data_IF_598370021546
#
_entry.id   IF_598370021546
#
_cell.length_a   1.000
_cell.length_b   1.000
_cell.length_c   1.000
_cell.angle_alpha   90.00
_cell.angle_beta   90.00
_cell.angle_gamma   90.00
#
_symmetry.space_group_name_H-M   'P 1'
#
loop_
_entity.id
_entity.type
_entity.pdbx_description
1 polymer ?
#
# COMPACT_ATOMS: atom_id res chain seq x y z
N UNK A 1 -8.92 4.92 -0.47
CA UNK A 1 -7.61 4.97 -1.51
C UNK A 1 -7.03 6.06 -1.48
N UNK A 2 -7.96 7.26 -1.98
CA UNK A 2 -7.49 8.98 -1.65
C UNK A 2 -7.09 9.01 -0.04
N UNK A 3 -7.51 8.52 0.31
CA UNK A 3 -7.08 8.34 2.18
C UNK A 3 -6.04 7.73 2.47
N UNK A 4 -5.68 6.76 2.15
CA UNK A 4 -4.33 6.06 1.70
C UNK A 4 -2.96 6.67 1.57
N UNK A 5 -3.10 7.35 -0.01
CA UNK A 5 -2.38 8.28 -0.39
C UNK A 5 -2.25 9.59 -0.15
N UNK A 6 -3.14 10.16 0.60
CA UNK A 6 -3.33 11.66 0.99
C UNK A 6 -2.32 11.34 2.52
N UNK A 7 -2.20 10.45 3.12
CA UNK A 7 -1.45 10.10 4.17
C UNK A 7 0.23 10.44 4.25
N UNK A 8 1.07 10.73 5.09
CA UNK A 8 2.38 11.11 4.28
C UNK A 8 3.47 9.66 5.11
N UNK A 9 3.06 9.18 5.94
CA UNK A 9 3.39 7.75 6.28
C UNK A 9 2.49 6.65 5.85
N UNK A 10 2.36 6.28 4.78
CA UNK A 10 1.79 5.86 4.53
C UNK A 10 2.77 4.10 3.38
N UNK A 11 1.95 3.39 3.19
CA UNK A 11 2.42 1.55 3.04
C UNK A 11 1.65 1.05 2.12
N UNK A 12 2.07 0.80 0.98
CA UNK A 12 1.55 -0.34 -0.04
C UNK A 12 1.45 -1.08 0.74
N UNK A 13 1.03 -2.76 1.42
CA UNK A 13 1.76 -3.79 1.61
C UNK A 13 1.21 -4.95 0.40
N UNK A 14 1.64 -5.56 -0.96
CA UNK A 14 1.63 -5.97 -1.81
C UNK A 14 1.82 -7.84 -1.30
N UNK A 15 0.70 -8.55 -1.08
CA UNK A 15 0.74 -9.68 -0.38
C UNK A 15 0.30 -10.87 -1.70
N UNK A 16 0.35 -10.29 -2.96
CA UNK A 16 0.84 -11.02 -4.02
C UNK A 16 1.36 -12.40 -4.13
N UNK A 17 1.32 -13.82 -4.80
CA UNK A 17 2.26 -14.86 -4.61
C UNK A 17 3.90 -14.67 -5.62
N UNK A 18 4.77 -14.99 -5.34
CA UNK A 18 6.24 -14.56 -6.08
C UNK A 18 6.10 -14.08 -7.33
N UNK A 19 5.13 -15.22 -7.96
CA UNK A 19 5.15 -15.48 -9.97
C UNK A 19 4.21 -13.97 -10.14
N UNK A 20 3.28 -13.61 -9.18
CA UNK A 20 2.77 -12.27 -10.10
C UNK A 20 3.28 -10.98 -9.50
N UNK A 21 4.37 -11.14 -8.50
CA UNK A 21 5.27 -9.73 -8.40
C UNK A 21 6.41 -9.69 -9.42
N UNK A 22 7.01 -10.94 -9.67
CA UNK A 22 7.96 -10.77 -10.36
C UNK A 22 7.35 -10.91 -12.57
N UNK A 23 6.37 -11.21 -12.44
CA UNK A 23 5.80 -10.95 -13.80
C UNK A 23 5.42 -9.07 -13.79
N UNK A 24 4.88 -8.83 -12.90
CA UNK A 24 4.58 -7.27 -12.54
C UNK A 24 4.95 -6.46 -11.41
N UNK A 25 6.25 -5.74 -11.01
CA UNK A 25 6.28 -5.13 -9.58
C UNK A 25 5.44 -3.81 -10.00
N UNK A 26 4.92 -4.00 -8.69
CA UNK A 26 4.09 -2.58 -8.22
C UNK A 26 5.41 -1.51 -7.81
N UNK A 27 5.50 -0.41 -7.99
CA UNK A 27 6.19 0.62 -7.87
C UNK A 27 5.30 2.38 -8.18
N UNK A 28 5.30 2.45 -6.76
CA UNK A 28 5.00 4.04 -6.57
C UNK A 28 5.30 4.70 -6.02
N UNK A 29 7.10 4.97 -6.20
CA UNK A 29 8.23 5.66 -5.69
C UNK A 29 7.61 7.21 -5.18
N UNK A 30 6.78 7.82 -6.72
CA UNK A 30 6.52 9.63 -6.17
C UNK A 30 4.49 9.41 -5.52
N UNK A 31 4.26 8.36 -4.80
CA UNK A 31 3.13 8.19 -4.61
C UNK A 31 3.42 7.83 -2.89
N UNK A 32 3.64 6.34 -2.22
CA UNK A 32 3.79 5.65 -1.10
C UNK A 32 4.93 4.92 -1.23
N UNK A 33 5.25 4.21 0.07
CA UNK A 33 5.92 3.22 -0.26
C UNK A 33 5.33 1.59 -0.48
N UNK A 34 6.18 0.74 -0.80
CA UNK A 34 5.53 -0.38 -1.39
C UNK A 34 6.53 -1.54 -0.45
N UNK A 35 5.60 -2.39 -0.38
CA UNK A 35 6.68 -3.36 0.71
C UNK A 35 5.47 -4.81 0.16
N UNK A 36 6.65 -5.82 -0.60
CA UNK A 36 5.95 -7.08 -0.92
C UNK A 36 6.06 -8.25 0.12
N UNK A 37 5.57 -8.70 0.52
CA UNK A 37 5.43 -9.64 1.74
C UNK A 37 4.40 -10.67 1.18
N UNK A 38 4.41 -12.15 0.02
CA UNK A 38 3.44 -12.54 -0.19
C UNK A 38 2.45 -13.59 1.47
N UNK A 39 1.38 -14.01 0.97
CA UNK A 39 0.60 -13.95 2.00
C UNK A 39 0.79 -15.31 3.28
N UNK A 40 1.63 -16.16 2.41
CA UNK A 40 2.33 -17.14 3.13
C UNK A 40 3.47 -17.10 4.01
N UNK A 41 4.26 -15.82 3.76
CA UNK A 41 5.46 -15.46 4.69
C UNK A 41 4.77 -14.51 5.61
N UNK A 42 3.46 -13.70 5.91
CA UNK A 42 3.19 -12.80 6.41
C UNK A 42 3.25 -12.94 8.14
N UNK A 43 3.31 -14.53 8.65
CA UNK A 43 3.14 -14.76 9.93
C UNK A 43 4.71 -14.06 10.48
N UNK A 44 6.12 -14.80 9.39
CA UNK A 44 7.07 -14.65 9.54
C UNK A 44 7.93 -13.51 9.54
N UNK A 45 7.00 -12.80 9.08
CA UNK A 45 7.51 -11.08 8.23
C UNK A 45 7.13 -9.96 8.68
N UNK A 46 5.92 -10.16 9.25
CA UNK A 46 5.06 -9.88 9.53
C UNK A 46 5.58 -8.13 10.39
N UNK A 47 6.49 -8.31 11.45
CA UNK A 47 7.83 -7.83 12.12
C UNK A 47 8.05 -6.34 11.08
N UNK A 48 8.41 -7.03 9.87
CA UNK A 48 8.61 -6.09 9.03
C UNK A 48 7.97 -5.04 8.52
N UNK A 49 6.39 -4.87 9.00
CA UNK A 49 5.58 -4.08 8.63
C UNK A 49 5.17 -3.17 9.62
N UNK A 50 5.46 -1.67 8.87
CA UNK A 50 5.45 -0.37 10.59
C UNK A 50 4.26 -0.55 11.01
N UNK A 51 3.75 -0.60 12.28
CA UNK A 51 2.58 -0.14 13.24
C UNK A 51 2.32 1.07 12.93
N UNK A 52 3.36 1.92 13.06
CA UNK A 52 3.00 3.67 13.20
C UNK A 52 2.78 4.12 11.71
N UNK A 53 2.66 3.13 10.38
CA UNK A 53 2.18 3.94 8.86
C UNK A 53 0.54 3.35 8.54
N UNK A 54 -0.25 4.08 8.05
CA UNK A 54 -1.04 3.79 7.27
C UNK A 54 -0.79 2.56 6.35
N UNK A 55 -1.25 1.33 6.62
CA UNK A 55 -0.91 0.27 5.55
C UNK A 55 -2.15 -0.04 4.66
N UNK A 56 -1.95 0.29 3.53
CA UNK A 56 -2.87 -0.82 2.51
C UNK A 56 -3.10 -1.51 1.59
N UNK A 57 -3.40 -3.23 2.11
CA UNK A 57 -3.46 -4.41 1.54
C UNK A 57 -3.90 -4.66 0.61
N UNK A 58 -2.90 -5.20 -0.72
CA UNK A 58 -2.95 -4.89 -2.34
C UNK A 58 -3.21 -6.34 -2.54
N UNK A 59 -3.99 -7.30 -2.85
CA UNK A 59 -4.02 -8.48 -4.17
C UNK A 59 -5.05 -8.20 -4.69
N UNK A 60 -4.94 -8.59 -6.40
CA UNK A 60 -6.02 -8.49 -7.36
C UNK A 60 -8.08 -8.71 -7.34
N UNK A 61 -7.68 -9.47 -6.11
CA UNK A 61 -9.38 -9.63 -5.90
C UNK A 61 -9.90 -9.45 -4.35
N UNK A 62 -8.91 -8.99 -3.67
CA UNK A 62 -9.41 -8.90 -2.21
C UNK A 62 -9.64 -9.84 -1.41
N UNK A 63 -9.06 -11.34 -1.69
CA UNK A 63 -9.59 -12.25 -1.00
C UNK A 63 -8.06 -12.56 -0.23
N UNK A 64 -6.89 -12.18 -1.25
CA UNK A 64 -5.87 -12.46 0.27
C UNK A 64 -5.81 -10.88 1.05
N UNK A 65 -6.22 -10.22 0.80
CA UNK A 65 -5.99 -8.72 1.49
C UNK A 65 -7.11 -9.10 2.68
N UNK A 66 -7.98 -9.65 2.49
CA UNK A 66 -8.80 -9.62 3.64
C UNK A 66 -8.03 -10.41 4.83
N UNK A 67 -8.00 -11.91 4.25
CA UNK A 67 -6.85 -12.71 5.35
C UNK A 67 -5.71 -11.93 5.97
N UNK A 68 -4.89 -11.31 5.59
CA UNK A 68 -3.82 -10.48 5.85
C UNK A 68 -4.62 -9.52 7.03
N UNK A 69 -5.41 -8.68 6.25
CA UNK A 69 -6.27 -7.80 7.36
C UNK A 69 -6.30 -8.08 8.93
N UNK A 70 -7.20 -9.51 8.58
CA UNK A 70 -7.67 -9.94 9.67
C UNK A 70 -6.31 -10.13 10.84
N UNK A 71 -5.61 -11.32 10.24
CA UNK A 71 -4.73 -11.52 10.70
C UNK A 71 -3.60 -9.90 11.05
N UNK A 72 -3.05 -9.45 10.98
CA UNK A 72 -2.62 -8.42 10.97
C UNK A 72 -3.63 -7.51 12.08
N UNK A 73 -4.44 -7.39 11.94
CA UNK A 73 -5.87 -6.74 12.90
C UNK A 73 -5.73 -7.77 14.74
N UNK A 74 -5.58 -8.94 14.14
CA UNK A 74 -5.58 -9.67 15.60
C UNK A 74 -3.98 -9.50 16.50
N UNK A 75 -2.94 -9.26 15.54
CA UNK A 75 -1.88 -8.76 16.03
C UNK A 75 -1.60 -7.47 16.45
N UNK A 76 -2.89 -6.56 16.75
CA UNK A 76 -2.34 -5.17 17.19
C UNK A 76 -2.35 -4.00 16.09
N UNK A 77 -2.53 -4.58 15.25
CA UNK A 77 -2.33 -3.37 13.65
C UNK A 77 -3.77 -2.69 13.57
N UNK A 78 -3.49 -1.15 13.76
CA UNK A 78 -4.43 -0.27 14.45
C UNK A 78 -4.97 0.25 12.61
N UNK A 79 -4.06 0.77 12.11
CA UNK A 79 -3.74 1.14 10.86
C UNK A 79 -3.63 0.36 9.66
N UNK A 80 -4.14 -0.95 9.32
CA UNK A 80 -4.52 -1.12 8.31
C UNK A 80 -5.67 -1.22 7.87
N UNK A 81 -5.72 -1.41 6.22
CA UNK A 81 -7.07 -1.20 5.43
C UNK A 81 -6.73 -1.81 4.03
N UNK A 82 -7.77 -2.47 3.62
CA UNK A 82 -8.02 -3.23 2.41
C UNK A 82 -7.56 -2.36 1.59
N UNK A 83 -6.59 -2.00 0.07
CA UNK A 83 -6.71 -1.07 -1.21
C UNK A 83 -7.74 -1.64 -2.14
N UNK A 84 -8.06 -0.86 -2.67
CA UNK A 84 -8.63 -1.46 -4.19
C UNK A 84 -8.23 -2.32 -4.48
N UNK A 85 -8.89 -3.59 -5.13
CA UNK A 85 -8.19 -5.05 -5.02
C UNK A 85 -8.42 -4.98 -6.92
N UNK A 86 -7.86 -4.34 -7.60
CA UNK A 86 -7.76 -4.74 -8.94
C UNK A 86 -6.44 -3.97 -9.75
N UNK A 87 -6.07 -4.60 -10.36
CA UNK A 87 -4.93 -3.50 -11.05
C UNK A 87 -5.66 -2.26 -11.65
N UNK A 88 -6.39 -2.38 -12.51
CA UNK A 88 -7.18 -1.54 -12.54
C UNK A 88 -7.24 -0.23 -11.92
N UNK A 89 -8.20 -0.43 -11.06
CA UNK A 89 -7.99 0.49 -9.77
C UNK A 89 -6.73 1.28 -9.21
N UNK A 90 -5.78 0.14 -8.79
CA UNK A 90 -4.09 1.04 -8.63
C UNK A 90 -3.81 1.39 -10.17
N UNK A 91 -3.39 1.21 -11.22
CA UNK A 91 -2.73 1.46 -11.85
C UNK A 91 -3.38 3.50 -12.61
N UNK A 92 -4.61 3.30 -12.40
CA UNK A 92 -5.74 4.26 -12.14
C UNK A 92 -4.88 5.11 -11.38
N UNK A 93 -4.26 5.17 -10.23
CA UNK A 93 -3.86 6.07 -9.57
C UNK A 93 -2.06 7.15 -10.16
N UNK A 94 -1.63 6.26 -11.36
CA UNK A 94 -0.57 6.19 -12.24
C UNK A 94 -0.63 7.15 -13.15
N UNK A 95 -2.53 7.51 -13.55
CA UNK A 95 -3.07 8.82 -14.88
C UNK A 95 -2.05 9.69 -14.47
N UNK A 96 -1.67 10.76 -15.66
CA UNK A 96 -0.34 11.94 -15.52
C UNK A 96 -1.61 12.83 -14.91
N UNK A 97 -2.50 13.19 -15.11
CA UNK A 97 -3.20 14.57 -13.72
C UNK A 97 -2.99 13.75 -12.55
N UNK A 98 -3.26 12.79 -12.39
CA UNK A 98 -3.12 12.39 -10.79
C UNK A 98 -2.01 12.33 -10.20
N UNK A 99 -1.00 11.78 -11.00
CA UNK A 99 0.20 11.52 -10.71
C UNK A 99 0.50 12.33 -10.10
N UNK A 100 0.44 14.60 -11.17
CA UNK A 100 1.26 15.28 -11.19
C UNK A 100 0.45 16.11 -9.83
N UNK A 101 -0.58 15.91 -9.79
CA UNK A 101 -1.46 16.34 -8.59
C UNK A 101 -0.43 16.07 -7.20
N UNK A 102 -0.68 14.52 -6.91
CA UNK A 102 0.11 14.15 -5.82
C UNK A 102 1.25 14.45 -5.57
N UNK A 103 2.25 14.72 -6.38
CA UNK A 103 3.95 15.32 -6.40
C UNK A 103 3.66 16.81 -6.13
N UNK A 104 2.56 17.76 -6.26
CA UNK A 104 2.62 18.79 -5.80
C UNK A 104 2.23 19.16 -4.70
N UNK A 105 1.35 18.44 -4.28
CA UNK A 105 0.97 18.35 -2.89
C UNK A 105 1.51 17.71 -1.62
N UNK A 106 2.48 17.02 -2.23
CA UNK A 106 3.83 16.08 -1.18
C UNK A 106 4.11 17.83 -1.41
N UNK A 107 5.15 18.62 -1.96
CA UNK A 107 6.17 19.23 -2.26
C UNK A 107 5.78 20.53 -1.51
N UNK A 108 3.76 20.71 -1.37
CA UNK A 108 3.36 22.05 -0.83
C UNK A 108 3.37 21.34 0.97
N UNK A 109 3.51 20.11 0.74
CA UNK A 109 3.19 19.50 2.62
C UNK A 109 4.26 19.50 3.20
N UNK A 110 5.39 19.28 2.47
CA UNK A 110 6.86 19.46 2.91
C UNK A 110 7.08 20.68 3.28
N UNK A 111 7.10 22.01 2.18
CA UNK A 111 7.00 23.25 2.43
C UNK A 111 6.66 24.15 3.69
N UNK A 112 5.28 23.09 4.17
CA UNK A 112 4.59 24.41 5.25
C UNK A 112 5.07 23.54 6.47
N UNK A 113 6.31 22.86 6.34
CA UNK A 113 6.65 22.43 7.78
C UNK A 113 8.02 23.33 7.95
N UNK A 114 7.83 24.69 7.68
CA UNK A 114 9.01 25.84 8.23
C UNK A 114 8.71 26.84 8.50
#
# INVERSE_FOLDING_TARGET
METLLSSQNALLLDVRSRQEWESVQIRLENHISVLWIPIEDIPARCHEIPRDATVGLFCPAGVRSAIVYLYLRALGYEHVRIAPSSYDALTNLLLPGKLMKAIRERATKSAGMQ
#
